data_IF_403541709840
#
_entry.id   IF_403541709840
#
_cell.length_a   1.000
_cell.length_b   1.000
_cell.length_c   1.000
_cell.angle_alpha   90.00
_cell.angle_beta   90.00
_cell.angle_gamma   90.00
#
_symmetry.space_group_name_H-M   'P 1'
#
loop_
_entity.id
_entity.type
_entity.pdbx_description
1 polymer ?
#
# COMPACT_ATOMS: atom_id res chain seq x y z
N UNK A 1 -32.33 42.36 1.76
CA UNK A 1 -31.51 41.87 2.81
C UNK A 1 -32.39 40.65 3.38
N UNK A 2 -32.37 39.58 3.68
CA UNK A 2 -32.63 38.19 4.14
C UNK A 2 -32.28 38.10 5.61
N UNK A 3 -32.86 37.66 6.34
CA UNK A 3 -32.37 38.00 7.78
C UNK A 3 -32.38 36.30 8.09
N UNK A 4 -30.99 36.15 8.41
CA UNK A 4 -30.57 35.04 8.36
C UNK A 4 -31.06 34.30 10.19
N UNK A 5 -31.71 33.25 10.53
CA UNK A 5 -32.34 32.17 11.30
C UNK A 5 -31.31 31.86 12.20
N UNK A 6 -30.00 32.48 13.02
CA UNK A 6 -29.13 31.43 13.69
C UNK A 6 -29.94 30.35 14.52
N UNK A 7 -30.10 29.40 14.71
CA UNK A 7 -30.57 28.02 15.29
C UNK A 7 -29.29 28.34 16.92
N UNK A 8 -30.33 28.75 17.83
CA UNK A 8 -29.31 28.19 19.12
C UNK A 8 -29.73 26.90 19.58
N UNK A 9 -28.46 25.83 19.26
CA UNK A 9 -28.60 24.67 19.73
C UNK A 9 -28.41 24.71 21.27
N UNK A 10 -29.33 25.20 22.38
CA UNK A 10 -29.28 24.60 23.99
C UNK A 10 -29.25 23.30 23.66
N UNK A 11 -28.49 22.93 24.58
CA UNK A 11 -27.93 21.49 24.53
C UNK A 11 -28.99 21.45 26.04
N UNK A 12 -30.01 21.04 26.23
CA UNK A 12 -30.76 20.86 27.38
C UNK A 12 -30.65 19.22 27.69
N UNK A 13 -29.41 18.43 27.50
CA UNK A 13 -29.12 17.21 28.67
C UNK A 13 -28.61 17.90 29.87
N UNK A 14 -29.23 17.18 30.98
CA UNK A 14 -28.85 17.22 32.23
C UNK A 14 -27.17 16.38 32.35
N UNK A 15 -26.67 16.78 33.19
CA UNK A 15 -25.40 15.86 33.57
C UNK A 15 -25.40 15.20 33.71
N UNK A 16 -26.33 14.43 34.19
CA UNK A 16 -26.64 12.98 34.08
C UNK A 16 -26.86 12.40 33.07
N UNK A 17 -27.44 12.63 31.70
CA UNK A 17 -27.56 11.87 30.80
C UNK A 17 -25.82 12.15 29.87
N UNK A 18 -25.17 13.38 30.25
CA UNK A 18 -24.00 12.86 29.75
C UNK A 18 -23.11 11.88 30.28
N UNK A 19 -23.23 11.83 31.70
CA UNK A 19 -22.83 10.63 32.27
C UNK A 19 -23.23 9.63 31.77
N UNK A 20 -24.17 9.21 31.57
CA UNK A 20 -24.99 8.11 31.03
C UNK A 20 -24.61 7.67 29.68
N UNK A 21 -24.26 8.52 28.83
CA UNK A 21 -24.13 8.23 27.45
C UNK A 21 -22.79 7.69 27.77
N UNK A 22 -21.70 8.90 28.06
CA UNK A 22 -20.59 8.23 28.59
C UNK A 22 -20.23 6.61 29.08
N UNK A 23 -21.13 6.18 30.18
CA UNK A 23 -20.98 4.82 30.59
C UNK A 23 -21.19 3.99 29.67
N UNK A 24 -22.69 3.94 28.77
CA UNK A 24 -22.74 3.39 27.92
C UNK A 24 -21.99 3.27 26.67
N UNK A 25 -20.98 4.37 26.53
CA UNK A 25 -20.33 4.22 25.50
C UNK A 25 -19.10 3.31 25.63
N UNK A 26 -18.50 3.69 27.28
CA UNK A 26 -17.28 3.10 27.81
C UNK A 26 -17.95 1.41 27.55
N UNK A 27 -18.89 1.13 28.45
CA UNK A 27 -19.52 -0.48 28.17
C UNK A 27 -19.56 -0.50 26.51
N UNK A 28 -19.81 -0.04 25.98
CA UNK A 28 -19.84 -0.58 24.22
C UNK A 28 -18.48 -0.94 23.89
N UNK A 29 -17.04 0.52 24.31
CA UNK A 29 -15.82 -0.54 23.92
C UNK A 29 -15.71 -1.68 24.66
N UNK A 30 -15.94 -1.73 25.63
CA UNK A 30 -15.84 -3.01 26.93
C UNK A 30 -16.08 -4.11 26.16
N UNK A 31 -17.40 -4.05 25.49
CA UNK A 31 -18.05 -5.25 24.67
C UNK A 31 -17.36 -5.68 23.42
N UNK A 32 -17.05 -4.45 22.78
CA UNK A 32 -16.24 -4.60 21.53
C UNK A 32 -15.15 -5.13 21.46
N UNK A 33 -14.32 -5.13 22.60
CA UNK A 33 -12.03 -5.53 23.12
C UNK A 33 -12.67 -6.41 23.64
N UNK A 34 -13.77 -7.05 24.12
CA UNK A 34 -14.13 -8.47 24.86
C UNK A 34 -14.29 -9.60 23.63
N UNK A 35 -15.50 -9.38 22.99
CA UNK A 35 -15.60 -9.80 21.69
C UNK A 35 -14.30 -9.78 20.65
N UNK A 36 -13.24 -9.02 20.83
CA UNK A 36 -12.24 -8.79 19.58
C UNK A 36 -11.03 -9.66 20.59
N UNK A 37 -10.80 -9.49 21.82
CA UNK A 37 -10.28 -10.87 22.78
C UNK A 37 -10.45 -11.93 22.32
N UNK A 38 -11.97 -12.52 22.78
CA UNK A 38 -12.56 -14.00 22.43
C UNK A 38 -12.15 -14.16 20.91
N UNK A 39 -12.15 -13.51 19.95
CA UNK A 39 -11.97 -13.97 18.52
C UNK A 39 -10.31 -14.25 18.60
N UNK A 40 -9.73 -13.56 18.78
CA UNK A 40 -8.22 -13.28 18.96
C UNK A 40 -7.94 -14.61 19.68
N UNK A 41 -8.55 -15.01 20.68
CA UNK A 41 -8.22 -16.28 21.43
C UNK A 41 -8.36 -17.62 20.99
N UNK A 42 -9.87 -17.24 19.93
CA UNK A 42 -9.97 -18.32 19.34
C UNK A 42 -9.11 -18.64 18.09
N UNK A 43 -8.36 -17.09 17.09
CA UNK A 43 -7.35 -17.64 15.78
C UNK A 43 -6.33 -17.96 17.10
N UNK A 44 -5.87 -17.73 18.37
CA UNK A 44 -5.11 -18.56 18.92
C UNK A 44 -4.70 -20.00 18.89
N UNK A 45 -6.02 -20.57 18.67
CA UNK A 45 -6.15 -22.07 18.91
C UNK A 45 -5.64 -22.54 17.38
N UNK A 46 -6.71 -21.93 16.61
CA UNK A 46 -5.96 -22.16 15.23
C UNK A 46 -4.50 -21.89 14.59
N UNK A 47 -3.98 -21.33 15.54
CA UNK A 47 -2.40 -21.19 15.26
C UNK A 47 -1.84 -22.32 14.72
N UNK A 48 -1.89 -24.03 15.28
CA UNK A 48 -1.23 -25.33 15.27
C UNK A 48 -1.73 -25.25 13.39
N UNK A 49 -3.31 -25.04 13.42
CA UNK A 49 -4.09 -25.46 11.96
C UNK A 49 -3.27 -24.60 10.57
N UNK A 50 -3.41 -22.85 11.22
CA UNK A 50 -2.61 -21.82 10.47
C UNK A 50 -1.28 -22.34 10.00
N UNK A 51 -0.41 -22.62 10.63
CA UNK A 51 1.20 -23.23 10.80
C UNK A 51 1.08 -24.18 9.62
N UNK A 52 0.37 -25.48 10.09
CA UNK A 52 0.86 -26.96 8.97
C UNK A 52 0.32 -26.19 7.61
N UNK A 53 -1.30 -25.47 6.95
CA UNK A 53 -1.71 -24.96 5.91
C UNK A 53 -0.60 -24.30 5.33
N UNK A 54 0.06 -22.79 6.32
CA UNK A 54 1.57 -22.38 5.86
C UNK A 54 2.72 -23.05 5.13
N UNK A 55 2.65 -24.12 5.60
CA UNK A 55 4.07 -25.10 5.88
C UNK A 55 3.89 -25.73 4.13
N UNK A 56 2.59 -26.36 4.31
CA UNK A 56 2.23 -27.20 2.86
C UNK A 56 2.34 -25.86 2.04
N UNK A 57 1.86 -24.74 2.32
CA UNK A 57 1.50 -24.07 0.64
C UNK A 57 2.56 -23.80 0.64
N UNK A 58 3.33 -22.67 1.38
CA UNK A 58 4.77 -22.35 1.10
C UNK A 58 6.00 -21.83 1.98
N UNK A 59 6.39 -22.87 2.43
CA UNK A 59 7.66 -23.10 3.68
C UNK A 59 8.50 -21.82 3.24
N UNK A 60 8.76 -21.57 2.11
CA UNK A 60 9.63 -20.50 1.62
C UNK A 60 9.05 -19.26 2.12
N UNK A 61 8.07 -18.85 2.25
CA UNK A 61 7.48 -17.42 2.99
C UNK A 61 7.57 -17.66 4.13
N UNK A 62 7.61 -18.65 5.13
CA UNK A 62 7.56 -18.59 6.35
C UNK A 62 8.90 -18.58 6.73
N UNK A 63 9.91 -19.21 6.03
CA UNK A 63 11.46 -19.00 6.36
C UNK A 63 11.81 -17.45 5.82
N UNK A 64 11.66 -17.09 4.56
CA UNK A 64 12.00 -15.38 4.38
C UNK A 64 11.45 -14.57 5.48
N UNK A 65 10.56 -14.63 6.44
CA UNK A 65 10.06 -13.84 7.37
C UNK A 65 10.97 -14.17 8.53
N UNK A 66 10.90 -15.47 8.63
CA UNK A 66 12.42 -15.67 9.74
C UNK A 66 13.39 -14.53 9.66
N UNK A 67 14.08 -15.16 8.37
CA UNK A 67 15.05 -14.27 8.24
C UNK A 67 15.11 -12.88 8.23
N UNK A 68 13.75 -12.20 8.05
CA UNK A 68 13.79 -10.83 8.10
C UNK A 68 13.77 -10.31 9.57
N UNK A 69 12.75 -10.93 10.13
CA UNK A 69 13.14 -10.72 11.80
C UNK A 69 14.58 -10.86 12.32
N UNK A 70 15.00 -11.41 11.86
CA UNK A 70 16.55 -11.89 12.10
C UNK A 70 17.31 -11.16 11.68
N UNK A 71 17.52 -10.68 10.51
CA UNK A 71 18.28 -9.24 10.14
C UNK A 71 17.83 -8.49 10.56
N UNK A 72 16.33 -8.07 10.98
CA UNK A 72 16.30 -6.36 11.93
C UNK A 72 17.14 -6.31 12.65
N UNK A 73 16.78 -7.93 14.08
CA UNK A 73 17.11 -8.16 15.13
C UNK A 73 19.32 -7.79 14.98
N UNK A 74 19.53 -8.03 14.39
CA UNK A 74 21.21 -8.14 14.09
C UNK A 74 21.34 -6.47 13.25
N UNK A 75 20.54 -5.81 13.01
CA UNK A 75 21.00 -4.78 12.44
C UNK A 75 20.63 -3.59 13.45
N UNK A 76 19.37 -3.56 14.19
CA UNK A 76 19.07 -2.63 14.94
C UNK A 76 18.43 -3.90 16.54
N UNK A 77 18.77 -3.72 17.35
CA UNK A 77 18.70 -4.92 18.51
C UNK A 77 17.10 -4.39 19.28
N UNK A 78 17.14 -3.71 19.81
CA UNK A 78 16.24 -2.91 20.24
C UNK A 78 14.82 -2.66 19.24
N UNK A 79 14.49 -2.18 17.97
CA UNK A 79 13.58 -2.21 17.25
C UNK A 79 13.55 -3.66 16.96
N UNK A 80 14.19 -4.23 16.68
CA UNK A 80 14.22 -5.64 16.07
C UNK A 80 13.50 -6.91 16.97
N UNK A 81 14.00 -6.42 18.23
CA UNK A 81 13.57 -7.51 19.21
C UNK A 81 11.73 -6.92 19.70
N UNK A 82 11.53 -5.79 19.60
CA UNK A 82 10.28 -5.09 19.80
C UNK A 82 9.26 -5.79 18.58
N UNK A 83 10.10 -5.54 17.55
CA UNK A 83 9.86 -5.92 16.56
C UNK A 83 9.07 -7.86 16.31
N UNK A 84 9.57 -8.07 17.31
CA UNK A 84 9.95 -9.75 16.93
C UNK A 84 8.93 -10.36 18.34
N UNK A 85 8.67 -9.33 19.53
CA UNK A 85 8.01 -9.64 20.24
C UNK A 85 6.47 -9.11 19.95
N UNK A 86 6.16 -8.24 19.21
CA UNK A 86 4.82 -7.94 18.23
C UNK A 86 4.26 -8.86 17.62
N UNK A 87 5.91 -9.82 16.62
CA UNK A 87 4.85 -10.72 16.16
C UNK A 87 4.91 -11.87 16.84
N UNK A 88 5.40 -11.93 17.67
CA UNK A 88 4.80 -13.22 18.49
C UNK A 88 3.45 -13.06 19.25
N UNK A 89 3.74 -11.77 19.32
CA UNK A 89 2.19 -11.52 19.97
C UNK A 89 1.02 -11.50 19.32
N UNK A 90 1.39 -11.43 17.79
CA UNK A 90 0.40 -11.16 16.55
C UNK A 90 0.65 -12.05 15.75
N UNK A 91 1.13 -13.39 16.43
CA UNK A 91 1.20 -14.45 15.30
C UNK A 91 0.17 -15.01 14.91
N UNK A 92 -0.85 -14.97 15.20
CA UNK A 92 -2.35 -15.64 14.67
C UNK A 92 -2.28 -14.26 13.06
N UNK A 93 -2.47 -13.75 13.18
CA UNK A 93 -2.78 -12.75 12.16
C UNK A 93 -1.36 -12.35 11.22
N UNK A 94 -0.25 -12.40 11.71
CA UNK A 94 1.06 -12.68 11.26
C UNK A 94 0.88 -13.94 10.29
N UNK A 95 0.48 -15.30 10.65
CA UNK A 95 0.57 -16.40 9.85
C UNK A 95 -1.04 -16.04 8.70
N UNK A 96 -2.28 -15.70 9.11
CA UNK A 96 -2.97 -15.22 7.94
C UNK A 96 -2.43 -14.42 6.70
N UNK A 97 -1.59 -13.40 7.66
CA UNK A 97 -1.06 -12.68 5.92
C UNK A 97 -0.11 -13.38 5.46
N UNK A 98 0.78 -14.26 5.90
CA UNK A 98 1.83 -14.95 5.14
C UNK A 98 0.84 -15.91 4.26
N UNK A 99 -0.18 -16.92 4.75
CA UNK A 99 -0.61 -17.63 3.73
C UNK A 99 -1.18 -16.72 2.91
N UNK A 100 -1.68 -15.65 3.14
CA UNK A 100 -2.17 -14.66 2.26
C UNK A 100 -1.45 -13.92 0.93
N UNK A 101 -0.51 -13.22 1.51
CA UNK A 101 1.02 -13.21 0.81
C UNK A 101 0.96 -14.22 -0.46
N UNK A 102 1.53 -15.80 0.09
CA UNK A 102 1.66 -16.65 -0.17
C UNK A 102 0.35 -16.98 -1.70
N UNK A 103 -0.85 -16.85 -1.14
CA UNK A 103 -1.42 -17.50 -2.24
C UNK A 103 -1.44 -16.08 -3.33
N UNK A 104 -1.40 -14.65 -3.14
CA UNK A 104 -1.29 -13.79 -4.34
C UNK A 104 -0.17 -14.36 -4.57
N UNK A 105 1.08 -14.01 -4.23
CA UNK A 105 2.27 -14.39 -5.13
C UNK A 105 1.75 -15.93 -5.72
N UNK A 106 1.70 -17.03 -5.46
CA UNK A 106 1.10 -18.02 -6.39
C UNK A 106 0.10 -17.29 -7.38
N UNK A 107 -0.52 -16.73 -7.41
CA UNK A 107 -1.75 -15.97 -8.27
C UNK A 107 -1.18 -15.20 -9.67
N UNK A 108 -0.33 -14.05 -8.80
CA UNK A 108 -0.43 -12.45 -9.72
C UNK A 108 1.02 -12.82 -9.90
N UNK A 109 2.64 -13.61 -9.50
CA UNK A 109 3.51 -13.68 -9.39
C UNK A 109 4.00 -15.03 -10.70
N UNK A 110 3.25 -15.27 -11.41
CA UNK A 110 2.90 -15.80 -12.23
C UNK A 110 2.98 -14.74 -13.59
N UNK A 111 2.10 -13.60 -13.61
CA UNK A 111 2.09 -12.88 -14.37
C UNK A 111 3.09 -11.78 -14.55
N UNK A 112 3.59 -11.64 -13.50
CA UNK A 112 4.86 -10.51 -12.44
C UNK A 112 6.22 -11.92 -13.17
N UNK A 113 6.21 -12.56 -13.81
CA UNK A 113 7.25 -13.61 -13.79
C UNK A 113 7.47 -13.71 -15.27
N UNK A 114 5.98 -13.92 -15.91
CA UNK A 114 6.22 -13.59 -17.40
C UNK A 114 6.37 -12.45 -18.05
N UNK A 115 6.55 -11.45 -17.51
CA UNK A 115 6.71 -10.36 -17.56
C UNK A 115 8.22 -10.13 -17.61
N UNK A 116 8.72 -10.45 -16.35
CA UNK A 116 10.18 -9.84 -16.27
C UNK A 116 10.72 -11.37 -16.80
N UNK A 117 10.76 -12.41 -17.64
CA UNK A 117 11.23 -13.36 -18.66
C UNK A 117 11.23 -12.54 -19.55
N UNK A 118 10.17 -12.09 -20.35
CA UNK A 118 9.87 -11.00 -21.35
C UNK A 118 11.17 -9.88 -21.38
N UNK A 119 11.57 -9.37 -20.49
CA UNK A 119 12.77 -8.96 -20.26
C UNK A 119 14.06 -9.26 -20.13
N UNK A 120 14.52 -10.34 -20.08
CA UNK A 120 15.49 -11.47 -20.30
C UNK A 120 16.12 -11.84 -21.22
N UNK A 121 15.35 -11.44 -22.65
CA UNK A 121 16.16 -11.66 -23.32
C UNK A 121 16.28 -9.83 -24.27
N UNK A 122 17.76 -9.49 -24.17
CA UNK A 122 18.28 -8.03 -25.15
C UNK A 122 18.00 -7.99 -26.03
N UNK A 123 16.75 -8.94 -26.40
CA UNK A 123 16.56 -9.04 -28.45
C UNK A 123 16.05 -7.73 -28.37
N UNK A 124 16.42 -7.15 -29.00
CA UNK A 124 16.42 -5.91 -29.80
C UNK A 124 15.20 -5.53 -30.27
N UNK A 125 14.51 -4.66 -29.82
CA UNK A 125 13.25 -3.82 -30.45
C UNK A 125 13.87 -3.85 -31.90
N UNK A 126 13.16 -4.17 -33.15
CA UNK A 126 13.40 -3.72 -34.21
C UNK A 126 13.04 -2.03 -34.42
N UNK A 127 13.80 -1.13 -34.51
CA UNK A 127 12.85 -0.01 -34.99
C UNK A 127 12.36 0.38 -35.94
N UNK A 128 11.20 0.54 -36.13
CA UNK A 128 10.18 0.73 -37.08
C UNK A 128 10.55 1.59 -37.25
N UNK A 129 11.85 2.14 -38.52
CA UNK A 129 11.56 2.74 -39.41
C UNK A 129 10.49 3.40 -40.39
N UNK A 130 9.99 4.63 -39.83
CA UNK A 130 9.14 5.47 -40.31
C UNK A 130 9.83 6.13 -41.50
N UNK A 131 9.17 4.88 -42.78
CA UNK A 131 10.04 6.00 -44.04
C UNK A 131 8.83 7.17 -43.89
N UNK A 132 9.46 8.27 -43.34
CA UNK A 132 9.12 9.80 -43.66
C UNK A 132 9.12 10.01 -45.06
N UNK A 133 7.83 9.53 -45.86
CA UNK A 133 7.62 10.14 -47.29
C UNK A 133 7.85 11.76 -46.91
N UNK A 134 9.18 12.06 -47.54
CA UNK A 134 8.75 13.60 -47.85
C UNK A 134 8.46 14.48 -48.80
N UNK A 135 6.80 14.86 -48.23
CA UNK A 135 6.01 15.47 -48.87
C UNK A 135 6.75 16.66 -49.29
N UNK A 136 7.96 17.02 -50.24
CA UNK A 136 8.12 18.22 -50.29
C UNK A 136 7.16 19.36 -50.84
N UNK A 137 6.55 19.83 -49.96
CA UNK A 137 5.84 21.23 -50.09
C UNK A 137 6.63 22.60 -50.06
N UNK A 138 7.23 23.44 -51.68
CA UNK A 138 7.76 23.94 -51.33
C UNK A 138 7.35 25.51 -51.17
N UNK A 139 6.36 25.84 -50.28
CA UNK A 139 6.31 26.78 -49.58
C UNK A 139 6.22 27.40 -48.38
N UNK A 140 7.32 26.80 -47.54
CA UNK A 140 7.58 27.28 -46.12
C UNK A 140 9.06 27.60 -46.11
N UNK A 141 9.80 28.20 -47.36
CA UNK A 141 11.07 28.40 -46.29
C UNK A 141 11.65 30.07 -47.22
N UNK A 142 10.50 30.49 -46.96
CA UNK A 142 10.46 31.88 -47.39
C UNK A 142 10.54 33.09 -46.20
N UNK A 143 10.13 32.53 -45.12
CA UNK A 143 10.08 33.03 -43.70
C UNK A 143 10.70 32.94 -42.60
N UNK A 144 11.63 31.68 -42.45
CA UNK A 144 12.49 31.87 -41.57
C UNK A 144 13.51 32.83 -41.76
N UNK A 145 14.25 32.90 -42.96
CA UNK A 145 15.60 33.79 -42.98
C UNK A 145 15.47 34.93 -42.51
N UNK A 146 13.98 35.72 -42.56
CA UNK A 146 13.86 37.09 -42.29
C UNK A 146 13.58 37.17 -41.03
N UNK A 147 13.47 36.35 -40.05
CA UNK A 147 13.52 36.24 -38.81
C UNK A 147 14.31 35.96 -37.42
N UNK A 148 15.70 35.74 -38.14
CA UNK A 148 17.04 35.39 -37.49
C UNK A 148 17.92 36.56 -36.75
N UNK A 149 17.93 37.80 -37.92
CA UNK A 149 18.63 39.33 -37.79
C UNK A 149 18.09 40.02 -36.86
N UNK A 150 16.39 39.42 -36.24
CA UNK A 150 16.15 40.97 -35.55
C UNK A 150 16.28 40.47 -34.13
N UNK A 151 16.91 39.82 -33.62
CA UNK A 151 17.44 39.46 -32.29
C UNK A 151 18.70 40.00 -31.71
N UNK A 152 19.44 40.57 -32.55
CA UNK A 152 21.07 41.18 -32.65
C UNK A 152 21.04 43.19 -32.17
N UNK A 153 19.61 43.45 -32.69
CA UNK A 153 19.48 44.50 -32.36
C UNK A 153 19.11 45.05 -30.98
N UNK A 154 18.78 44.28 -30.20
CA UNK A 154 18.16 44.59 -29.08
C UNK A 154 18.92 44.77 -28.22
N UNK A 155 20.23 44.66 -28.11
CA UNK A 155 21.43 44.71 -26.86
C UNK A 155 22.46 45.69 -27.55
N UNK A 156 22.81 46.48 -28.25
CA UNK A 156 22.90 47.76 -28.70
C UNK A 156 22.77 48.92 -28.29
#
# INVERSE_FOLDING_TARGET
MGAFKTYHYSSGRTYGERLLGGLMFLLLIALLFYLFFQLFLLLWYAVPILLIVLLIMDARVLKAHLQTIGRQIAQQPVSGLLGAAINLLGLPIVLIGLILKSWIFKRFGRVARETASIGQDPQFTPYEEIESKTEENPTRQRQAVAADHRYDDLFE
#
